data_IF_085586653096
#
_entry.id   IF_085586653096
#
_cell.length_a   1.000
_cell.length_b   1.000
_cell.length_c   1.000
_cell.angle_alpha   90.00
_cell.angle_beta   90.00
_cell.angle_gamma   90.00
#
_symmetry.space_group_name_H-M   'P 1'
#
loop_
_entity.id
_entity.type
_entity.pdbx_description
1 polymer ?
#
# COMPACT_ATOMS: atom_id res chain seq x y z
N UNK A 1 15.69 15.44 -8.91
CA UNK A 1 15.09 14.64 -9.40
C UNK A 1 14.51 15.04 -10.92
N UNK A 2 14.84 14.11 -12.05
CA UNK A 2 14.98 14.20 -13.60
C UNK A 2 13.60 13.91 -13.82
N UNK A 3 12.67 14.06 -15.15
CA UNK A 3 11.51 13.63 -15.71
C UNK A 3 11.48 12.16 -15.63
N UNK A 4 12.78 11.37 -15.52
CA UNK A 4 12.82 10.24 -16.69
C UNK A 4 12.70 9.27 -14.95
N UNK A 5 13.33 9.85 -13.90
CA UNK A 5 13.40 9.45 -12.80
C UNK A 5 11.27 9.05 -12.41
N UNK A 6 10.78 9.67 -12.51
CA UNK A 6 9.64 10.67 -12.27
C UNK A 6 8.82 9.57 -12.99
N UNK A 7 9.17 9.51 -14.28
CA UNK A 7 8.09 8.66 -15.21
C UNK A 7 8.47 6.95 -14.16
N UNK A 8 9.87 6.67 -14.27
CA UNK A 8 9.80 5.44 -13.41
C UNK A 8 9.54 4.98 -12.61
N UNK A 9 9.66 5.74 -11.39
CA UNK A 9 8.98 5.81 -10.66
C UNK A 9 6.80 5.25 -10.50
N UNK A 10 6.33 6.34 -11.50
CA UNK A 10 5.09 5.79 -12.06
C UNK A 10 4.55 5.21 -12.97
N UNK A 11 5.92 4.72 -13.42
CA UNK A 11 5.50 3.32 -14.27
C UNK A 11 5.93 1.93 -13.27
N UNK A 12 6.73 1.72 -12.35
CA UNK A 12 6.69 0.81 -11.58
C UNK A 12 5.54 0.96 -10.17
N UNK A 13 5.13 2.06 -9.82
CA UNK A 13 4.32 1.86 -8.82
C UNK A 13 3.06 2.23 -9.00
N UNK A 14 2.65 2.25 -10.17
CA UNK A 14 1.21 2.78 -10.91
C UNK A 14 1.12 1.64 -11.62
N UNK A 15 1.75 2.19 -13.15
CA UNK A 15 1.35 1.23 -14.49
C UNK A 15 1.07 -0.13 -13.97
N UNK A 16 2.72 -0.44 -13.33
CA UNK A 16 2.76 -2.69 -13.75
C UNK A 16 1.74 -2.75 -12.57
N UNK A 17 1.65 -2.47 -11.52
CA UNK A 17 0.45 -2.51 -10.75
C UNK A 17 -1.19 -2.83 -11.17
N UNK A 18 -1.37 -1.79 -12.41
CA UNK A 18 -2.72 -1.54 -13.27
C UNK A 18 -2.78 -2.59 -13.96
N UNK A 19 -1.36 -3.33 -14.65
CA UNK A 19 -1.36 -4.27 -15.54
C UNK A 19 -1.36 -5.45 -14.56
N UNK A 20 -0.32 -5.63 -13.33
CA UNK A 20 -1.37 -6.68 -13.02
C UNK A 20 -2.76 -7.40 -12.62
N UNK A 21 -3.14 -5.53 -11.95
CA UNK A 21 -4.86 -6.31 -12.01
C UNK A 21 -5.52 -6.46 -13.08
N UNK A 22 -5.20 -5.86 -14.17
CA UNK A 22 -6.16 -6.55 -15.53
C UNK A 22 -5.55 -7.71 -16.20
N UNK A 23 -4.63 -7.79 -16.06
CA UNK A 23 -4.32 -9.10 -16.47
C UNK A 23 -4.54 -10.43 -15.39
N UNK A 24 -4.58 -10.11 -14.03
CA UNK A 24 -5.46 -11.53 -13.20
C UNK A 24 -7.15 -11.54 -13.00
N UNK A 25 -7.58 -10.55 -13.55
CA UNK A 25 -9.03 -10.16 -13.82
C UNK A 25 -9.74 -11.94 -14.14
N UNK A 26 -9.22 -12.38 -15.36
CA UNK A 26 -9.47 -13.49 -15.97
C UNK A 26 -9.61 -14.91 -15.31
N UNK A 27 -8.54 -15.00 -14.25
CA UNK A 27 -8.57 -16.27 -13.11
C UNK A 27 -9.15 -15.66 -11.53
N UNK A 28 -9.13 -14.44 -11.55
CA UNK A 28 -10.25 -13.74 -9.94
C UNK A 28 -11.45 -14.34 -10.16
N UNK A 29 -12.02 -14.19 -11.59
CA UNK A 29 -13.34 -13.79 -11.76
C UNK A 29 -13.71 -15.70 -11.65
N UNK A 30 -12.84 -16.76 -11.67
CA UNK A 30 -12.87 -18.29 -11.24
C UNK A 30 -13.15 -18.28 -9.71
N UNK A 31 -12.46 -17.40 -9.23
CA UNK A 31 -12.37 -17.14 -7.87
C UNK A 31 -13.81 -17.53 -6.90
N UNK A 32 -14.03 -17.99 -5.90
CA UNK A 32 -15.13 -18.03 -4.66
C UNK A 32 -15.30 -16.92 -4.36
N UNK A 33 -13.53 -16.59 -4.03
CA UNK A 33 -13.89 -14.70 -3.11
C UNK A 33 -12.41 -14.23 -3.37
N UNK A 34 -12.45 -13.87 -4.96
CA UNK A 34 -11.84 -12.88 -5.64
C UNK A 34 -11.49 -11.76 -4.69
N UNK A 35 -10.30 -11.25 -4.34
CA UNK A 35 -9.79 -10.30 -3.93
C UNK A 35 -8.52 -9.67 -4.23
N UNK A 36 -8.16 -8.29 -4.52
CA UNK A 36 -6.84 -7.31 -4.60
C UNK A 36 -6.38 -6.85 -3.40
N UNK A 37 -5.37 -6.56 -3.19
CA UNK A 37 -4.67 -6.13 -2.05
C UNK A 37 -3.30 -5.34 -2.85
N UNK A 38 -3.39 -4.10 -3.02
CA UNK A 38 -2.51 -3.55 -3.22
C UNK A 38 -1.89 -2.79 -1.98
N UNK A 39 -0.35 -2.71 -2.07
CA UNK A 39 0.98 -2.28 -1.27
C UNK A 39 0.84 -1.10 -1.63
N UNK A 40 0.34 0.64 -1.02
CA UNK A 40 0.87 1.91 -1.02
C UNK A 40 1.65 2.15 0.46
N UNK A 41 1.80 3.38 0.44
CA UNK A 41 2.41 3.42 1.67
C UNK A 41 1.72 4.77 2.59
N UNK A 42 1.95 4.94 3.72
CA UNK A 42 1.16 6.34 4.48
C UNK A 42 1.53 7.76 3.55
N UNK A 43 3.08 7.41 2.64
CA UNK A 43 2.93 9.01 1.81
C UNK A 43 2.20 8.85 0.94
N UNK A 44 1.51 7.89 0.11
CA UNK A 44 0.22 8.96 -0.34
C UNK A 44 -0.41 9.17 -0.32
N UNK A 45 -1.36 9.62 1.91
CA UNK A 45 -2.20 10.04 2.22
C UNK A 45 -1.21 11.25 2.86
N UNK A 46 0.03 11.28 3.05
CA UNK A 46 0.62 12.37 3.91
C UNK A 46 2.31 12.52 3.47
N UNK A 47 2.44 13.53 2.46
CA UNK A 47 3.86 13.56 1.97
C UNK A 47 5.07 14.08 3.04
N UNK A 48 6.01 14.03 2.72
CA UNK A 48 7.21 14.38 2.98
C UNK A 48 8.02 15.35 2.50
N UNK A 49 8.62 15.76 2.70
CA UNK A 49 9.43 16.86 1.55
C UNK A 49 10.96 15.98 0.94
N UNK A 50 11.53 16.22 -0.53
CA UNK A 50 12.42 15.39 -1.25
C UNK A 50 11.77 13.92 -1.90
N UNK A 51 10.30 13.93 -1.99
CA UNK A 51 9.72 12.61 -2.18
C UNK A 51 9.01 12.51 -3.25
N UNK A 52 8.58 13.55 -3.83
CA UNK A 52 7.37 14.03 -4.49
C UNK A 52 7.56 12.41 -5.63
N UNK A 53 8.16 12.34 -6.44
CA UNK A 53 7.31 10.76 -7.09
C UNK A 53 7.40 9.84 -6.26
N UNK A 54 7.45 9.58 -5.16
CA UNK A 54 6.96 8.57 -4.28
C UNK A 54 6.02 8.93 -3.59
N UNK A 55 5.49 9.70 -3.59
CA UNK A 55 4.60 10.15 -2.66
C UNK A 55 2.92 10.63 -3.50
N UNK A 56 3.27 10.87 -4.83
CA UNK A 56 2.76 10.84 -6.01
C UNK A 56 2.00 9.78 -6.87
N UNK A 57 2.68 8.56 -6.83
CA UNK A 57 3.01 6.95 -7.04
C UNK A 57 2.14 6.39 -6.09
N UNK A 58 2.29 6.70 -4.85
CA UNK A 58 1.63 6.31 -3.70
C UNK A 58 0.01 6.30 -4.06
N UNK A 59 0.01 8.21 -3.73
CA UNK A 59 -1.30 8.44 -3.50
C UNK A 59 -2.42 8.06 -4.82
N UNK A 60 -1.13 7.62 -6.06
CA UNK A 60 -2.42 7.45 -7.50
C UNK A 60 -2.68 5.85 -7.07
N UNK A 61 -1.69 5.13 -6.70
CA UNK A 61 -2.15 3.57 -6.60
C UNK A 61 -3.37 3.61 -5.16
N UNK A 62 -3.49 4.61 -4.45
CA UNK A 62 -4.83 4.67 -3.37
C UNK A 62 -5.87 4.99 -4.21
N UNK A 63 -5.89 5.84 -5.23
CA UNK A 63 -7.08 6.05 -6.03
C UNK A 63 -7.17 5.17 -6.64
N UNK A 64 -6.19 4.22 -7.53
CA UNK A 64 -6.38 3.37 -8.86
C UNK A 64 -7.27 1.92 -8.03
N UNK A 65 -6.78 2.15 -6.77
CA UNK A 65 -7.09 0.94 -5.51
C UNK A 65 -8.76 1.40 -5.56
N UNK A 66 -9.22 2.67 -5.04
CA UNK A 66 -10.87 2.79 -5.28
C UNK A 66 -11.47 2.95 -6.61
N UNK A 67 -10.78 3.56 -7.61
CA UNK A 67 -11.38 3.03 -8.87
C UNK A 67 -11.54 1.37 -9.54
N UNK A 68 -10.80 0.58 -8.85
CA UNK A 68 -10.81 -0.75 -9.09
C UNK A 68 -11.80 -1.57 -8.12
N UNK A 69 -11.96 -0.66 -6.96
CA UNK A 69 -13.35 -1.02 -6.10
C UNK A 69 -14.48 -1.37 -6.78
N UNK A 70 -14.82 0.48 -7.34
CA UNK A 70 -15.94 0.66 -7.53
C UNK A 70 -16.35 -0.25 -9.23
N UNK A 71 -15.33 -0.42 -9.61
CA UNK A 71 -15.19 -0.91 -11.02
C UNK A 71 -15.70 -2.19 -11.05
N UNK A 72 -14.86 -3.27 -10.80
CA UNK A 72 -14.22 -4.70 -10.31
C UNK A 72 -15.32 -5.35 -9.63
N UNK A 73 -16.25 -4.57 -8.42
CA UNK A 73 -16.65 -5.17 -7.52
C UNK A 73 -17.76 -5.46 -8.01
N UNK A 74 -19.03 -4.37 -8.80
CA UNK A 74 -20.08 -3.92 -9.55
C UNK A 74 -20.01 -5.21 -10.62
N UNK A 75 -18.93 -5.82 -11.30
CA UNK A 75 -18.78 -5.99 -12.46
C UNK A 75 -18.64 -7.74 -12.28
N UNK A 76 -17.82 -8.02 -11.20
CA UNK A 76 -17.22 -9.42 -11.14
C UNK A 76 -17.32 -10.25 -9.82
N UNK A 77 -17.90 -8.87 -8.58
CA UNK A 77 -17.77 -9.39 -7.54
C UNK A 77 -15.73 -9.57 -6.77
N UNK A 78 -14.96 -8.61 -7.53
CA UNK A 78 -14.14 -8.03 -7.23
C UNK A 78 -13.46 -7.46 -6.00
N UNK A 79 -13.68 -7.57 -4.77
CA UNK A 79 -13.02 -6.31 -4.25
C UNK A 79 -11.35 -6.46 -3.78
N UNK A 80 -11.38 -5.23 -3.99
CA UNK A 80 -9.72 -4.54 -4.11
C UNK A 80 -9.71 -3.09 -2.90
N UNK A 81 -8.52 -3.36 -2.38
CA UNK A 81 -8.54 -2.85 -1.25
C UNK A 81 -6.54 -2.48 -1.17
N UNK A 82 -6.38 -1.69 -0.08
CA UNK A 82 -4.81 -0.80 0.13
C UNK A 82 -4.50 -1.52 1.46
N UNK A 83 -3.25 -1.84 2.02
CA UNK A 83 -2.44 -1.42 2.87
C UNK A 83 -1.37 -0.55 2.69
N UNK A 84 -1.46 0.29 3.44
CA UNK A 84 -0.45 1.32 3.72
C UNK A 84 0.43 1.54 4.73
N UNK A 85 1.32 0.73 4.91
CA UNK A 85 2.35 1.07 6.03
C UNK A 85 3.40 1.93 6.31
N UNK A 86 3.82 2.17 7.32
CA UNK A 86 5.00 3.17 7.97
C UNK A 86 6.35 2.42 7.72
N UNK A 87 6.86 3.25 8.22
CA UNK A 87 8.63 2.64 7.95
C UNK A 87 8.79 1.51 8.43
N UNK A 88 8.65 0.35 7.88
CA UNK A 88 9.03 -0.82 8.32
C UNK A 88 10.21 -1.66 8.09
N UNK A 89 10.40 -2.24 9.66
CA UNK A 89 12.04 -3.14 9.75
C UNK A 89 12.07 -3.89 9.02
N UNK A 90 13.06 -3.91 7.81
CA UNK A 90 13.12 -4.72 6.74
C UNK A 90 14.68 -5.01 6.44
N UNK A 91 15.18 -5.98 5.96
CA UNK A 91 16.55 -6.09 5.73
C UNK A 91 16.95 -5.13 4.49
N UNK A 92 16.12 -4.00 3.95
CA UNK A 92 16.47 -2.79 3.43
C UNK A 92 16.50 -1.89 3.83
N UNK A 93 15.62 -1.50 4.81
CA UNK A 93 15.90 -0.47 5.72
C UNK A 93 17.08 -0.45 6.65
N UNK A 94 17.20 -1.66 7.01
CA UNK A 94 18.50 -1.90 8.22
C UNK A 94 19.74 -1.54 7.41
N UNK A 95 20.03 -1.68 5.84
CA UNK A 95 20.54 -1.61 4.85
C UNK A 95 20.66 0.33 4.55
N UNK A 96 19.35 0.91 4.72
CA UNK A 96 19.34 2.35 4.03
C UNK A 96 19.56 3.12 5.02
N UNK A 97 19.69 2.74 6.53
CA UNK A 97 19.13 3.89 7.41
C UNK A 97 20.31 3.24 8.48
N UNK A 98 20.64 4.34 9.03
CA UNK A 98 21.79 4.07 10.12
C UNK A 98 20.67 3.43 11.88
N UNK A 99 21.76 2.68 12.38
CA UNK A 99 20.58 2.79 13.78
C UNK A 99 20.24 3.59 14.65
N UNK A 100 20.67 4.85 14.61
CA UNK A 100 20.10 6.00 15.10
C UNK A 100 19.18 6.77 14.39
N UNK A 101 18.96 6.65 13.01
CA UNK A 101 17.89 7.08 12.86
C UNK A 101 16.92 6.26 12.49
N UNK A 102 16.89 5.12 12.84
CA UNK A 102 16.00 3.86 13.24
C UNK A 102 15.32 4.28 14.34
N UNK A 103 16.58 4.43 15.48
CA UNK A 103 15.70 4.84 16.99
C UNK A 103 15.11 5.91 16.33
N UNK A 104 15.51 6.71 16.25
CA UNK A 104 14.58 8.35 16.13
C UNK A 104 13.63 8.09 15.29
N UNK A 105 13.29 7.36 14.20
CA UNK A 105 12.09 7.50 13.84
C UNK A 105 10.88 6.51 14.69
N UNK A 106 11.84 5.61 15.49
CA UNK A 106 10.82 4.59 16.45
C UNK A 106 10.43 5.60 17.46
N UNK A 107 10.79 6.14 17.57
CA UNK A 107 10.60 7.55 19.20
C UNK A 107 9.60 8.21 18.37
N UNK A 108 9.32 8.76 17.02
CA UNK A 108 8.60 9.61 16.64
C UNK A 108 7.16 9.36 16.33
N UNK A 109 7.38 7.65 16.20
CA UNK A 109 6.06 6.52 16.16
C UNK A 109 5.00 6.63 18.11
N UNK A 110 3.90 6.45 17.48
CA UNK A 110 2.84 6.51 19.00
C UNK A 110 2.77 5.30 19.31
N UNK A 111 3.48 4.18 18.62
CA UNK A 111 3.51 3.18 19.21
C UNK A 111 4.69 2.89 19.71
N UNK A 112 5.62 3.92 19.40
CA UNK A 112 7.29 3.59 20.18
C UNK A 112 8.12 2.63 19.52
N UNK A 113 7.47 1.83 18.56
CA UNK A 113 8.51 1.17 17.30
C UNK A 113 7.94 1.52 16.40
N UNK A 114 9.11 1.30 15.23
CA UNK A 114 8.90 0.98 13.60
C UNK A 114 7.84 -0.37 13.58
N UNK A 115 7.35 -0.48 12.58
CA UNK A 115 6.55 -1.66 11.99
C UNK A 115 7.31 -3.04 11.62
N UNK A 116 6.72 -4.19 12.00
CA UNK A 116 7.47 -5.37 11.56
C UNK A 116 6.71 -5.87 10.06
N UNK A 117 7.19 -6.72 9.73
CA UNK A 117 7.24 -7.25 8.57
C UNK A 117 5.65 -7.98 8.57
N UNK A 118 5.39 -8.50 9.77
CA UNK A 118 4.50 -9.23 9.79
C UNK A 118 3.15 -8.51 10.37
N UNK A 119 3.29 -7.40 10.89
CA UNK A 119 2.27 -6.17 10.92
C UNK A 119 1.41 -5.88 9.56
N UNK A 120 1.89 -5.54 8.70
CA UNK A 120 2.13 -5.75 7.19
C UNK A 120 0.59 -7.07 6.90
N UNK A 121 1.86 -7.61 6.60
CA UNK A 121 1.32 -9.21 6.31
C UNK A 121 -0.14 -9.65 7.46
N UNK A 122 -0.14 -9.52 8.81
CA UNK A 122 -1.60 -9.38 8.89
C UNK A 122 -2.73 -9.12 8.79
N UNK A 123 -2.64 -7.85 8.17
CA UNK A 123 -3.51 -6.68 7.71
C UNK A 123 -3.83 -6.82 6.09
N UNK A 124 -3.08 -8.01 5.31
CA UNK A 124 -2.86 -8.33 4.50
C UNK A 124 -3.93 -9.55 4.55
N UNK A 125 -3.74 -10.88 5.10
CA UNK A 125 -4.54 -11.73 5.43
C UNK A 125 -5.41 -10.84 6.10
N UNK A 126 -6.10 -10.39 6.62
CA UNK A 126 -7.39 -9.86 7.13
C UNK A 126 -8.05 -10.01 6.14
N UNK A 127 -7.57 -8.73 5.32
CA UNK A 127 -8.19 -8.06 3.91
C UNK A 127 -8.87 -9.15 3.10
N UNK A 128 -7.59 -10.25 3.06
CA UNK A 128 -7.93 -11.56 1.85
C UNK A 128 -8.69 -12.75 2.72
N UNK A 129 -9.62 -12.08 3.88
CA UNK A 129 -10.05 -13.47 4.72
C UNK A 129 -11.39 -12.79 4.29
N UNK A 130 -12.89 -13.74 4.56
CA UNK A 130 -14.27 -13.73 5.23
C UNK A 130 -14.59 -12.76 5.41
N UNK A 131 -14.04 -12.48 6.68
CA UNK A 131 -13.92 -11.76 7.69
C UNK A 131 -14.45 -10.05 7.54
N UNK A 132 -13.33 -9.68 5.75
CA UNK A 132 -13.44 -8.93 5.61
C UNK A 132 -13.82 -8.09 4.51
N UNK A 133 -15.52 -9.04 4.04
CA UNK A 133 -16.08 -9.14 3.04
C UNK A 133 -16.76 -8.07 2.52
N UNK A 134 -17.15 -7.03 3.42
CA UNK A 134 -17.69 -5.87 3.28
C UNK A 134 -16.52 -4.76 3.35
N UNK A 135 -15.39 -4.48 3.11
CA UNK A 135 -14.40 -4.03 2.99
C UNK A 135 -13.60 -3.67 1.68
N UNK A 136 -14.08 -2.93 0.77
CA UNK A 136 -13.81 -2.60 -0.20
C UNK A 136 -13.72 -1.35 -0.63
N UNK A 137 -12.41 -0.72 -1.54
CA UNK A 137 -12.12 0.75 -1.61
C UNK A 137 -11.61 1.10 -0.46
N UNK A 138 -11.03 0.42 0.41
CA UNK A 138 -10.07 1.29 2.11
C UNK A 138 -8.91 1.23 1.70
N UNK A 139 -8.72 2.09 2.00
CA UNK A 139 -6.74 2.13 2.59
C UNK A 139 -6.57 1.86 3.94
N UNK A 140 -6.31 0.54 4.56
CA UNK A 140 -6.01 0.09 5.94
C UNK A 140 -4.49 1.03 5.80
N UNK A 141 -4.32 1.62 7.09
CA UNK A 141 -2.94 2.31 7.47
C UNK A 141 -2.60 1.32 8.36
N UNK A 142 -1.02 0.72 8.02
CA UNK A 142 -0.81 -0.07 9.14
C UNK A 142 0.79 0.62 9.50
N UNK A 143 0.43 1.74 10.46
CA UNK A 143 1.81 3.15 10.70
C UNK A 143 1.61 3.29 12.01
N UNK A 144 0.87 2.35 13.22
CA UNK A 144 1.66 2.51 14.69
C UNK A 144 1.02 3.95 15.13
N UNK A 145 -0.07 4.52 14.37
CA UNK A 145 -0.64 5.69 14.95
C UNK A 145 0.00 6.69 14.35
N UNK A 146 1.28 7.11 13.63
CA UNK A 146 2.18 8.17 13.17
C UNK A 146 1.58 9.16 11.93
N UNK A 147 0.17 8.40 11.40
CA UNK A 147 -0.58 9.15 10.72
C UNK A 147 -1.74 8.90 11.37
N UNK A 148 -2.48 9.79 11.60
CA UNK A 148 -3.76 9.67 12.00
C UNK A 148 -5.08 10.61 10.98
N UNK A 149 -5.55 9.91 10.39
CA UNK A 149 -6.90 10.31 8.96
C UNK A 149 -8.02 10.11 9.33
#
# INVERSE_FOLDING_TARGET
>A
MTVEEYKRELEVNVIARWMCIKYAIPLLKKSNMPRIINIASRLGTKPIEDSVAYCTSEAATIMLTQCCALELTRKYNIKTNTVSPSMTLTPFAKKSYTEDEIKQTAMKNPSGRLGEVEDTVNAVLFLLSEKADYINGENLNVNGGILLV
#
